data_IF_036141407944
#
_entry.id   IF_036141407944
#
_cell.length_a   1.000
_cell.length_b   1.000
_cell.length_c   1.000
_cell.angle_alpha   90.00
_cell.angle_beta   90.00
_cell.angle_gamma   90.00
#
_symmetry.space_group_name_H-M   'P 1'
#
loop_
_entity.id
_entity.type
_entity.pdbx_description
1 polymer ?
#
# COMPACT_ATOMS: atom_id res chain seq x y z
N UNK A 1 -19.46 3.39 -2.43
CA UNK A 1 -18.02 2.86 -2.91
C UNK A 1 -17.26 3.37 -1.05
N UNK A 2 -16.80 2.19 -0.50
CA UNK A 2 -15.69 1.95 0.75
C UNK A 2 -14.56 2.50 0.60
N UNK A 3 -14.07 3.65 1.51
CA UNK A 3 -12.39 3.79 1.54
C UNK A 3 -11.75 2.93 2.13
N UNK A 4 -10.71 2.65 2.02
CA UNK A 4 -9.74 1.54 2.33
C UNK A 4 -8.76 2.04 3.19
N UNK A 5 -7.57 1.29 3.75
CA UNK A 5 -6.68 2.23 4.61
C UNK A 5 -5.79 0.78 4.78
N UNK A 6 -4.49 1.34 4.69
CA UNK A 6 -3.76 0.01 4.39
C UNK A 6 -2.71 0.27 4.49
N UNK A 7 -1.44 -0.54 5.05
CA UNK A 7 0.03 -0.37 5.35
C UNK A 7 0.38 -0.89 4.13
N UNK A 8 1.89 -0.58 3.67
CA UNK A 8 2.85 -1.20 2.92
C UNK A 8 3.58 -2.02 4.13
N UNK A 9 4.51 -2.60 3.11
CA UNK A 9 5.26 -3.95 3.33
C UNK A 9 6.14 -4.51 2.36
N UNK A 10 7.24 -4.71 3.00
CA UNK A 10 8.32 -5.66 1.94
C UNK A 10 8.74 -4.19 0.84
N UNK A 11 10.25 -4.89 0.14
CA UNK A 11 10.69 -3.94 -0.53
C UNK A 11 11.80 -3.91 0.13
N UNK A 12 13.03 -3.43 -0.41
CA UNK A 12 14.66 -3.20 0.51
C UNK A 12 14.53 -1.96 0.60
N UNK A 13 14.57 -1.38 1.83
CA UNK A 13 14.56 -0.10 2.45
C UNK A 13 13.29 0.65 3.34
N UNK A 14 11.96 -0.37 3.39
CA UNK A 14 11.11 -0.26 4.36
C UNK A 14 11.50 -0.86 5.29
N UNK A 15 11.03 0.21 6.92
CA UNK A 15 10.88 -0.54 7.75
C UNK A 15 9.58 -1.03 8.33
N UNK A 16 9.35 -2.01 9.47
CA UNK A 16 8.23 -2.23 9.59
C UNK A 16 6.92 -0.93 9.64
N UNK A 17 5.98 -1.15 9.03
CA UNK A 17 5.14 0.11 8.81
C UNK A 17 4.50 0.74 10.49
N UNK A 18 5.25 2.13 10.59
CA UNK A 18 4.47 2.68 11.76
C UNK A 18 2.91 2.98 11.54
N UNK A 19 1.67 2.79 12.47
CA UNK A 19 0.68 3.48 12.23
C UNK A 19 0.30 4.76 12.15
N UNK A 20 0.96 5.55 11.89
CA UNK A 20 0.86 7.10 11.15
C UNK A 20 1.11 6.99 9.77
N UNK A 21 1.68 5.64 9.26
CA UNK A 21 2.14 5.50 7.85
C UNK A 21 0.56 5.12 7.28
N UNK A 22 -0.53 4.81 8.00
CA UNK A 22 -2.25 4.24 7.41
C UNK A 22 -2.32 5.03 6.12
N UNK A 23 -2.26 4.60 4.60
CA UNK A 23 -3.02 5.18 3.76
C UNK A 23 -4.22 5.06 3.72
N UNK A 24 -5.03 5.91 2.66
CA UNK A 24 -6.15 6.07 2.57
C UNK A 24 -6.21 5.61 1.14
N UNK A 25 -7.42 4.67 0.38
CA UNK A 25 -7.91 4.72 -1.04
C UNK A 25 -8.93 4.60 -1.07
N UNK A 26 -9.13 5.20 -2.57
CA UNK A 26 -10.83 5.66 -3.01
C UNK A 26 -11.29 4.06 -3.16
N UNK A 27 -10.53 2.95 -3.84
CA UNK A 27 -10.83 1.63 -3.43
C UNK A 27 -9.97 0.41 -3.61
N UNK A 28 -10.34 -0.91 -3.54
CA UNK A 28 -9.23 -1.74 -3.66
C UNK A 28 -8.39 -1.95 -4.67
N UNK A 29 -9.23 -1.24 -6.18
CA UNK A 29 -8.38 -1.08 -7.41
C UNK A 29 -7.40 0.39 -7.51
N UNK A 30 -7.55 1.43 -6.68
CA UNK A 30 -6.72 2.30 -6.49
C UNK A 30 -5.61 1.84 -5.64
N UNK A 31 -5.67 0.89 -4.61
CA UNK A 31 -4.31 0.23 -4.14
C UNK A 31 -4.02 -0.59 -4.46
N UNK A 32 -4.30 -1.07 -5.62
CA UNK A 32 -4.30 -2.08 -6.69
C UNK A 32 -3.48 -2.00 -7.45
N UNK A 33 -3.43 -1.11 -8.34
CA UNK A 33 -2.76 0.23 -9.85
C UNK A 33 -1.31 0.92 -8.57
N UNK A 34 -2.10 1.14 -7.61
CA UNK A 34 -0.64 1.94 -6.57
C UNK A 34 0.77 1.12 -6.45
N UNK A 35 -0.05 -0.51 -6.03
CA UNK A 35 0.89 -1.47 -5.66
C UNK A 35 2.41 -1.67 -7.01
N UNK A 36 1.26 -2.02 -8.33
CA UNK A 36 1.72 -2.03 -9.10
C UNK A 36 2.71 -1.00 -9.88
N UNK A 37 2.17 0.49 -9.53
CA UNK A 37 2.88 1.73 -9.92
C UNK A 37 3.85 1.89 -9.53
N UNK A 38 4.09 1.36 -8.38
CA UNK A 38 5.44 1.72 -7.32
C UNK A 38 6.21 0.43 -7.37
N UNK A 39 6.13 -0.72 -8.18
CA UNK A 39 6.88 -1.89 -8.55
C UNK A 39 7.47 -1.82 -9.78
N UNK A 40 6.81 -0.77 -10.86
CA UNK A 40 7.56 -0.51 -11.99
C UNK A 40 8.30 0.86 -11.72
N UNK A 41 8.02 1.76 -10.83
CA UNK A 41 8.57 2.84 -11.45
C UNK A 41 8.89 3.63 -9.50
N UNK A 42 9.05 2.92 -8.27
CA UNK A 42 9.10 3.82 -7.64
C UNK A 42 10.45 4.63 -7.24
N UNK A 43 11.39 4.32 -8.28
CA UNK A 43 12.68 5.06 -7.74
C UNK A 43 12.76 6.25 -8.28
N UNK A 44 12.18 6.83 -9.39
CA UNK A 44 12.05 7.65 -10.33
C UNK A 44 10.78 8.38 -10.29
N UNK A 45 9.45 7.99 -9.53
CA UNK A 45 8.49 8.62 -10.06
C UNK A 45 8.16 8.96 -8.33
N UNK A 46 7.41 10.20 -8.03
CA UNK A 46 6.96 10.49 -6.74
C UNK A 46 5.56 9.70 -6.46
N UNK A 47 4.88 9.27 -6.07
CA UNK A 47 3.50 9.05 -5.22
C UNK A 47 3.26 9.40 -4.29
N UNK A 48 1.84 9.76 -4.64
CA UNK A 48 1.17 10.69 -3.58
C UNK A 48 0.60 9.46 -2.61
N UNK A 49 0.66 9.79 -1.30
CA UNK A 49 0.32 9.62 0.15
C UNK A 49 -0.90 9.97 0.62
N UNK A 50 -1.87 9.72 0.85
CA UNK A 50 -2.86 10.10 1.62
C UNK A 50 -3.09 9.45 2.67
N UNK A 51 -2.13 9.91 3.99
CA UNK A 51 -1.75 9.45 5.19
C UNK A 51 -3.36 9.95 6.21
N UNK A 52 -3.69 8.58 6.96
CA UNK A 52 -5.04 9.09 7.68
C UNK A 52 -4.64 10.36 8.68
N UNK A 53 -3.12 9.66 9.78
CA UNK A 53 -3.12 10.33 10.73
C UNK A 53 -1.95 11.39 10.53
N UNK A 54 -1.41 12.03 9.31
CA UNK A 54 -0.63 12.74 8.98
C UNK A 54 -0.68 13.53 7.32
N UNK A 55 -0.14 14.73 7.53
CA UNK A 55 -0.48 15.55 6.12
C UNK A 55 0.00 14.86 5.22
N UNK A 56 -0.99 15.20 3.82
CA UNK A 56 -0.62 13.49 2.72
C UNK A 56 0.83 14.63 2.10
N UNK A 57 1.35 13.70 1.43
CA UNK A 57 3.15 13.96 0.67
C UNK A 57 2.93 12.84 -0.43
N UNK A 58 3.41 13.94 -1.43
CA UNK A 58 4.24 13.16 -2.43
C UNK A 58 5.98 12.96 -1.85
N UNK A 59 6.17 11.66 -2.20
CA UNK A 59 7.58 10.83 -1.70
C UNK A 59 7.80 10.31 -2.54
N UNK A 60 9.17 10.30 -3.30
CA UNK A 60 9.60 9.16 -3.62
C UNK A 60 9.97 7.81 -3.12
N UNK A 61 9.59 6.89 -3.46
CA UNK A 61 8.97 5.19 -2.98
C UNK A 61 10.38 4.91 -3.60
N UNK A 62 11.03 3.74 -2.30
CA UNK A 62 12.16 3.04 -2.22
C UNK A 62 11.81 2.17 -3.75
N UNK A 63 13.37 0.97 -4.43
CA UNK A 63 12.35 0.06 -4.69
C UNK A 63 12.06 -1.00 -3.86
N UNK A 64 10.99 -1.45 -4.56
CA UNK A 64 10.01 -2.27 -3.90
C UNK A 64 10.31 -3.64 -4.63
N UNK A 65 10.26 -5.07 -3.87
CA UNK A 65 10.62 -5.89 -4.70
C UNK A 65 9.34 -7.06 -4.98
N UNK A 66 9.52 -8.31 -5.32
CA UNK A 66 7.89 -8.58 -5.56
C UNK A 66 7.75 -8.86 -3.92
N UNK A 67 8.30 -8.72 -3.23
CA UNK A 67 7.67 -9.29 -1.44
C UNK A 67 6.70 -7.85 -1.52
N UNK A 68 6.85 -7.15 -2.33
CA UNK A 68 5.91 -6.14 -1.36
C UNK A 68 4.44 -6.12 -1.48
N UNK A 69 3.51 -5.89 -0.85
CA UNK A 69 2.34 -5.94 -0.49
C UNK A 69 1.63 -4.97 0.38
N UNK A 70 0.26 -4.73 0.35
CA UNK A 70 -0.69 -3.81 1.22
C UNK A 70 -1.39 -4.27 1.90
N UNK A 71 -1.08 -4.76 3.24
CA UNK A 71 -2.24 -5.01 4.09
C UNK A 71 -3.33 -3.87 4.65
N UNK A 72 -4.92 -4.45 3.99
CA UNK A 72 -6.07 -4.08 3.97
C UNK A 72 -6.68 -3.84 4.99
N UNK A 73 -7.87 -2.57 5.35
CA UNK A 73 -8.86 -2.60 6.40
C UNK A 73 -9.84 -2.10 5.94
N UNK A 74 -10.84 -2.60 6.51
CA UNK A 74 -12.22 -1.65 6.24
C UNK A 74 -12.51 -0.55 7.67
N UNK A 75 -11.69 -0.24 8.37
CA UNK A 75 -11.88 0.90 8.78
C UNK A 75 -9.99 1.43 8.93
N UNK A 76 -10.89 2.68 9.61
CA UNK A 76 -9.41 3.83 9.45
C UNK A 76 -8.38 4.00 10.68
N UNK A 77 -8.72 2.51 11.60
CA UNK A 77 -7.95 2.57 12.90
C UNK A 77 -6.27 1.80 12.05
N UNK A 78 -6.78 0.89 11.31
CA UNK A 78 -5.75 -0.04 11.00
C UNK A 78 -5.20 -0.97 12.18
N UNK A 79 -6.37 -1.11 13.59
CA UNK A 79 -6.10 -1.97 14.40
C UNK A 79 -6.63 -3.25 14.91
N UNK A 80 -7.42 -3.59 13.77
CA UNK A 80 -8.25 -4.44 13.64
C UNK A 80 -7.82 -5.66 12.79
N UNK A 81 -7.84 -6.83 13.06
CA UNK A 81 -7.49 -8.39 11.89
C UNK A 81 -7.28 -7.21 10.07
N UNK A 82 -6.39 -6.97 9.61
CA UNK A 82 -6.54 -7.19 8.46
C UNK A 82 -7.73 -7.85 7.33
N UNK A 83 -8.57 -7.08 6.88
CA UNK A 83 -9.84 -7.57 5.74
C UNK A 83 -9.34 -8.27 4.63
N UNK A 84 -8.71 -7.73 3.64
CA UNK A 84 -7.85 -7.99 2.66
C UNK A 84 -6.05 -8.09 2.57
N UNK A 85 -5.38 -8.02 1.67
CA UNK A 85 -4.32 -8.32 0.91
C UNK A 85 -3.59 -8.03 -0.09
N UNK A 86 -3.21 -6.95 -1.13
CA UNK A 86 -3.24 -7.00 -2.28
C UNK A 86 -1.52 -7.50 -2.09
N UNK A 87 -0.97 -8.56 -3.03
CA UNK A 87 0.88 -8.82 -3.26
C UNK A 87 0.69 -8.59 -4.75
N UNK A 88 2.81 -8.96 -5.35
CA UNK A 88 2.76 -9.29 -6.28
C UNK A 88 2.45 -10.54 -6.32
N UNK A 89 1.48 -11.13 -7.72
CA UNK A 89 1.68 -12.55 -8.09
C UNK A 89 3.23 -12.44 -9.09
N UNK A 90 3.13 -14.13 -9.24
CA UNK A 90 4.43 -14.58 -9.83
C UNK A 90 5.13 -14.02 -11.44
N UNK A 91 4.02 -13.61 -11.78
CA UNK A 91 4.05 -12.69 -13.24
C UNK A 91 3.97 -11.49 -13.49
N UNK A 92 3.85 -11.22 -12.23
CA UNK A 92 3.92 -9.18 -12.43
C UNK A 92 2.47 -8.41 -12.42
N UNK A 93 1.69 -9.13 -11.92
CA UNK A 93 0.16 -8.84 -11.86
C UNK A 93 -0.06 -8.71 -10.36
N UNK A 94 -0.98 -7.79 -9.50
CA UNK A 94 -1.20 -7.66 -8.21
C UNK A 94 -2.37 -8.41 -8.15
N UNK A 95 -2.49 -9.54 -7.12
CA UNK A 95 -3.17 -10.47 -6.44
C UNK A 95 -3.95 -9.74 -5.20
N UNK A 96 -5.64 -9.61 -5.01
CA UNK A 96 -6.13 -9.60 -3.98
C UNK A 96 -6.36 -10.72 -3.02
N UNK A 97 -6.40 -10.90 -2.13
CA UNK A 97 -6.79 -12.05 -1.08
C UNK A 97 -7.27 -11.56 0.20
N UNK A 98 -8.54 -12.10 0.57
CA UNK A 98 -9.07 -12.18 1.48
C UNK A 98 -8.52 -12.93 3.02
N UNK A 99 -8.18 -12.10 3.95
CA UNK A 99 -7.39 -12.37 4.88
C UNK A 99 -8.54 -13.23 6.17
#
# INVERSE_FOLDING_TARGET
MGRWFGFWSGGNGYGPPDPDDLEEFASLADARSKLIDRHRYGYWQRSHFAFTHRDAADVLTPCVGDDCEITLYGSRDGLDYPDQRIFLGPRGGARIERC
#
